data_IF_488280511986
#
_entry.id   IF_488280511986
#
_cell.length_a   1.000
_cell.length_b   1.000
_cell.length_c   1.000
_cell.angle_alpha   90.00
_cell.angle_beta   90.00
_cell.angle_gamma   90.00
#
_symmetry.space_group_name_H-M   'P 1'
#
loop_
_entity.id
_entity.type
_entity.pdbx_description
1 polymer ?
#
# COMPACT_ATOMS: atom_id res chain seq x y z
N UNK A 1 17.79 31.12 12.60
CA UNK A 1 16.41 30.10 12.77
C UNK A 1 17.55 29.22 12.89
N UNK A 2 16.53 28.35 14.31
CA UNK A 2 16.79 27.12 14.52
C UNK A 2 16.67 26.04 13.37
N UNK A 3 17.19 25.11 13.09
CA UNK A 3 17.38 23.57 12.27
C UNK A 3 16.81 22.69 12.76
N UNK A 4 14.72 22.01 12.39
CA UNK A 4 14.43 21.43 13.26
C UNK A 4 14.64 19.64 12.15
N UNK A 5 15.27 19.14 12.97
CA UNK A 5 14.96 18.00 12.22
C UNK A 5 13.95 16.55 12.78
N UNK A 6 13.26 16.03 12.18
CA UNK A 6 11.85 15.55 12.27
C UNK A 6 12.50 13.57 12.19
N UNK A 7 12.65 12.78 13.10
CA UNK A 7 13.15 11.49 12.79
C UNK A 7 11.60 10.91 13.08
N UNK A 8 11.10 10.30 12.22
CA UNK A 8 9.24 9.55 11.97
C UNK A 8 9.66 8.76 10.82
N UNK A 9 8.75 7.72 11.36
CA UNK A 9 8.44 6.58 9.81
C UNK A 9 6.94 7.00 9.30
N UNK A 10 6.76 6.58 8.30
CA UNK A 10 5.58 7.34 7.60
C UNK A 10 4.23 6.51 8.09
N UNK A 11 3.48 7.48 8.63
CA UNK A 11 2.41 7.75 9.23
C UNK A 11 1.61 9.19 9.22
N UNK A 12 0.32 9.15 9.12
CA UNK A 12 -0.24 10.06 8.76
C UNK A 12 -0.08 11.50 9.57
N UNK A 13 -0.13 11.52 10.88
CA UNK A 13 -0.16 12.55 12.30
C UNK A 13 1.44 12.73 11.63
N UNK A 14 2.40 12.13 11.70
CA UNK A 14 3.94 12.37 11.31
C UNK A 14 3.84 13.91 10.24
N UNK A 15 3.22 13.51 9.23
CA UNK A 15 2.91 14.52 7.93
C UNK A 15 2.40 15.82 8.35
N UNK A 16 1.22 15.47 9.17
CA UNK A 16 0.74 16.84 9.67
C UNK A 16 1.64 17.73 10.89
N UNK A 17 2.56 17.30 11.89
CA UNK A 17 3.22 17.65 12.65
C UNK A 17 4.34 18.11 11.82
N UNK A 18 4.99 17.81 10.63
CA UNK A 18 6.09 17.86 9.85
C UNK A 18 5.96 19.30 9.06
N UNK A 19 4.32 19.40 8.71
CA UNK A 19 3.38 20.62 7.85
C UNK A 19 3.47 21.68 8.89
N UNK A 20 2.71 21.40 10.05
CA UNK A 20 2.83 22.95 10.63
C UNK A 20 4.40 23.03 11.34
N UNK A 21 5.02 22.29 11.52
CA UNK A 21 6.25 22.70 11.74
C UNK A 21 7.50 23.93 10.85
N UNK A 22 6.80 22.95 9.78
CA UNK A 22 7.68 23.89 8.45
C UNK A 22 6.43 25.29 8.49
N UNK A 23 4.97 25.62 8.79
CA UNK A 23 4.22 26.45 8.58
C UNK A 23 4.70 27.67 9.61
N UNK A 24 5.30 26.77 11.02
CA UNK A 24 5.74 27.86 12.32
C UNK A 24 7.53 28.69 12.20
N UNK A 25 7.94 27.46 11.30
CA UNK A 25 9.53 27.82 11.34
C UNK A 25 10.15 27.71 9.95
N UNK A 26 9.64 27.61 8.80
CA UNK A 26 9.79 28.35 7.38
C UNK A 26 10.18 26.75 7.05
N UNK A 27 10.10 26.42 5.61
CA UNK A 27 9.82 25.14 4.95
C UNK A 27 11.45 24.69 4.79
N UNK A 28 12.84 25.70 5.13
CA UNK A 28 13.81 25.56 4.69
C UNK A 28 14.79 24.93 6.00
N UNK A 29 13.80 25.25 7.34
CA UNK A 29 14.51 25.12 8.54
C UNK A 29 14.29 24.04 9.32
N UNK A 30 13.26 22.57 8.46
CA UNK A 30 12.75 21.94 9.17
C UNK A 30 12.94 20.44 7.96
N UNK A 31 13.78 20.09 8.14
CA UNK A 31 13.83 18.44 7.75
C UNK A 31 13.37 17.31 8.11
N UNK A 32 13.20 16.43 7.34
CA UNK A 32 12.48 15.09 8.29
C UNK A 32 13.25 13.66 7.56
N UNK A 33 13.13 12.69 8.08
CA UNK A 33 13.01 11.38 7.58
C UNK A 33 12.50 10.90 6.48
N UNK A 34 11.69 11.23 5.80
CA UNK A 34 11.07 11.11 4.32
C UNK A 34 11.48 11.97 3.08
N UNK A 35 12.78 12.86 3.43
CA UNK A 35 13.45 13.16 2.47
C UNK A 35 13.52 13.10 1.08
N UNK A 36 12.92 13.87 0.05
CA UNK A 36 13.61 13.62 -1.48
C UNK A 36 14.93 13.61 -2.00
N UNK A 37 15.58 12.55 -2.25
CA UNK A 37 16.91 12.52 -2.35
C UNK A 37 17.26 12.45 -4.00
N UNK A 38 17.93 12.91 -4.96
CA UNK A 38 18.73 12.88 -6.24
C UNK A 38 18.89 11.18 -6.30
N UNK A 39 18.70 10.35 -7.50
CA UNK A 39 19.30 9.31 -7.54
C UNK A 39 20.53 9.21 -6.90
N UNK A 40 20.76 8.21 -6.36
CA UNK A 40 22.61 7.89 -6.34
C UNK A 40 22.70 8.30 -4.93
N UNK A 41 22.14 9.39 -4.38
CA UNK A 41 22.25 9.68 -2.77
C UNK A 41 22.12 8.32 -1.72
N UNK A 42 22.49 8.37 -0.99
CA UNK A 42 22.66 7.50 0.43
C UNK A 42 21.59 8.28 1.11
N UNK A 43 20.84 7.59 1.49
CA UNK A 43 19.86 8.13 2.38
C UNK A 43 19.80 8.08 4.18
N UNK A 44 20.84 7.29 4.49
CA UNK A 44 21.45 6.74 5.51
C UNK A 44 22.56 8.13 5.85
N UNK A 45 23.22 8.38 4.74
CA UNK A 45 24.62 9.13 5.25
C UNK A 45 23.81 10.63 5.37
N UNK A 46 22.33 11.02 4.39
CA UNK A 46 22.19 12.29 4.62
C UNK A 46 21.10 12.11 5.74
N UNK A 47 20.07 11.03 6.41
CA UNK A 47 19.64 11.38 7.76
C UNK A 47 20.80 11.70 8.42
N UNK A 48 22.17 11.01 8.67
CA UNK A 48 22.65 10.95 10.00
C UNK A 48 23.54 12.83 9.81
N UNK A 49 23.88 13.25 8.48
CA UNK A 49 24.32 14.24 8.14
C UNK A 49 23.19 15.50 8.43
N UNK A 50 21.82 15.22 8.61
CA UNK A 50 20.77 16.46 8.93
C UNK A 50 20.98 16.66 10.49
N UNK A 51 20.68 15.32 10.93
CA UNK A 51 20.86 14.76 12.55
C UNK A 51 21.78 15.59 12.69
N UNK A 52 23.04 14.99 13.03
CA UNK A 52 24.09 15.67 13.27
C UNK A 52 23.94 17.21 12.72
N UNK A 53 23.24 18.13 11.79
CA UNK A 53 23.31 19.59 12.04
C UNK A 53 22.68 20.18 12.27
N UNK A 54 21.32 19.52 12.89
CA UNK A 54 20.24 20.28 12.91
C UNK A 54 20.48 20.94 14.54
N UNK A 55 19.75 21.60 15.15
CA UNK A 55 20.09 22.85 16.47
C UNK A 55 19.12 21.40 17.72
N UNK A 56 18.15 20.91 16.76
CA UNK A 56 17.04 19.74 17.79
C UNK A 56 16.46 18.98 16.78
N UNK A 57 16.53 17.48 17.93
CA UNK A 57 15.87 16.44 16.76
C UNK A 57 14.71 15.84 17.25
N UNK A 58 13.78 16.19 16.57
CA UNK A 58 12.26 15.39 17.26
C UNK A 58 12.01 13.90 16.78
N UNK A 59 12.25 13.29 18.08
CA UNK A 59 11.72 11.32 17.58
C UNK A 59 10.72 11.04 18.26
N UNK A 60 9.23 11.15 16.67
CA UNK A 60 7.77 10.29 16.89
C UNK A 60 7.79 9.19 16.76
N UNK A 61 7.79 9.21 18.40
CA UNK A 61 7.71 7.57 18.69
C UNK A 61 6.07 6.95 18.80
N UNK A 62 5.67 6.20 17.61
CA UNK A 62 4.46 5.65 17.92
C UNK A 62 4.51 4.03 18.04
N UNK A 63 3.57 3.18 18.02
CA UNK A 63 3.38 2.18 18.97
C UNK A 63 3.96 0.86 18.32
N UNK A 64 4.22 1.09 16.70
CA UNK A 64 5.34 -0.04 16.61
C UNK A 64 7.06 0.13 16.43
N UNK A 65 7.34 1.77 16.98
CA UNK A 65 8.59 2.52 16.81
C UNK A 65 9.54 1.68 17.01
N UNK A 66 9.55 1.00 18.92
CA UNK A 66 10.82 0.38 19.46
C UNK A 66 10.83 -1.37 18.81
N UNK A 67 9.44 -1.58 18.17
CA UNK A 67 9.85 -3.19 17.27
C UNK A 67 10.44 -2.78 16.32
N UNK A 68 10.39 -1.98 15.25
CA UNK A 68 10.73 -1.48 13.96
C UNK A 68 12.26 -1.02 14.32
N UNK A 69 13.10 -0.14 15.36
CA UNK A 69 14.36 -0.21 15.65
C UNK A 69 14.98 -1.42 15.72
N UNK A 70 14.48 -2.35 16.71
CA UNK A 70 15.35 -3.11 17.09
C UNK A 70 15.30 -4.28 15.50
N UNK A 71 14.31 -4.53 14.99
CA UNK A 71 14.22 -5.29 13.51
C UNK A 71 15.26 -4.53 12.71
N UNK A 72 15.65 -3.90 12.34
CA UNK A 72 16.69 -2.90 10.96
C UNK A 72 17.52 -1.62 11.84
N UNK A 73 18.39 -1.99 13.07
CA UNK A 73 18.71 -0.86 13.62
C UNK A 73 19.71 -0.30 12.11
N UNK A 74 20.19 -0.63 11.30
CA UNK A 74 21.57 -0.52 10.39
C UNK A 74 20.48 0.16 8.91
N UNK A 75 19.40 -0.27 9.02
CA UNK A 75 18.69 0.53 7.48
C UNK A 75 18.07 1.38 8.20
N UNK A 76 17.21 1.51 9.26
CA UNK A 76 16.24 2.39 9.98
C UNK A 76 16.73 4.20 9.53
N UNK A 77 16.47 4.86 8.97
CA UNK A 77 16.55 6.20 8.78
C UNK A 77 16.14 6.95 10.24
N UNK A 78 15.19 6.75 10.59
CA UNK A 78 14.79 7.25 11.88
C UNK A 78 15.78 6.65 13.09
N UNK A 79 16.23 4.82 12.86
CA UNK A 79 17.14 4.87 13.74
C UNK A 79 18.37 5.50 13.54
N UNK A 80 18.85 5.78 12.82
CA UNK A 80 20.05 6.20 12.25
C UNK A 80 20.41 7.94 12.58
N UNK A 81 19.30 8.20 12.22
CA UNK A 81 19.34 9.47 12.68
C UNK A 81 19.20 9.56 14.46
N UNK A 82 18.14 9.10 14.89
CA UNK A 82 18.61 8.87 16.36
C UNK A 82 19.51 8.58 17.06
N UNK A 83 20.10 7.84 16.49
CA UNK A 83 21.24 7.62 17.00
C UNK A 83 22.63 8.39 16.82
N UNK A 84 22.90 9.36 15.74
CA UNK A 84 23.24 9.93 15.42
C UNK A 84 23.39 11.41 16.30
N UNK A 85 21.92 11.74 16.66
CA UNK A 85 21.68 12.52 17.70
C UNK A 85 22.09 12.61 18.79
N UNK A 86 21.73 11.21 19.16
CA UNK A 86 22.62 10.86 20.76
C UNK A 86 24.02 11.09 21.20
N UNK A 87 24.66 10.20 19.73
CA UNK A 87 25.99 10.46 19.89
C UNK A 87 26.61 11.81 19.71
N UNK A 88 25.89 12.95 18.85
CA UNK A 88 26.55 14.05 19.30
C UNK A 88 25.59 15.14 19.82
N UNK A 89 25.57 14.72 21.44
CA UNK A 89 24.67 15.55 22.04
C UNK A 89 23.79 16.59 21.52
N UNK A 90 23.19 16.36 20.13
CA UNK A 90 22.01 16.86 20.19
C UNK A 90 21.16 16.87 21.13
N UNK A 91 19.84 18.08 20.50
CA UNK A 91 19.09 18.70 21.60
C UNK A 91 17.86 17.31 20.92
N UNK A 92 17.21 16.54 22.00
CA UNK A 92 16.49 15.26 20.96
C UNK A 92 15.21 15.28 22.33
N UNK A 93 14.08 15.84 21.45
CA UNK A 93 12.55 15.73 21.81
C UNK A 93 11.86 14.41 21.51
N UNK A 94 11.82 13.36 22.14
CA UNK A 94 10.97 12.59 21.99
C UNK A 94 9.35 12.65 21.86
N UNK A 95 8.37 12.78 21.04
CA UNK A 95 7.43 13.25 20.99
C UNK A 95 6.72 11.96 20.81
N UNK A 96 5.73 11.21 21.78
CA UNK A 96 4.97 9.97 22.05
C UNK A 96 3.56 10.27 21.49
N UNK A 97 3.74 9.59 20.15
CA UNK A 97 2.44 9.82 19.68
C UNK A 97 0.98 8.66 20.25
N UNK A 98 -0.53 9.07 19.45
CA UNK A 98 -1.20 8.30 20.48
C UNK A 98 -1.32 6.80 20.30
N UNK A 99 -1.08 6.01 21.02
CA UNK A 99 -1.01 4.58 21.80
C UNK A 99 0.62 4.34 21.33
N UNK A 100 1.42 4.72 20.97
CA UNK A 100 2.81 4.45 21.42
C UNK A 100 3.25 4.93 23.10
N UNK A 101 4.37 4.58 23.44
CA UNK A 101 4.79 4.54 24.25
C UNK A 101 6.36 4.62 24.56
N UNK A 102 7.12 5.39 25.56
CA UNK A 102 8.37 5.33 25.70
C UNK A 102 9.16 3.90 25.73
N UNK A 103 9.65 3.62 24.91
CA UNK A 103 10.90 2.43 25.02
C UNK A 103 11.60 2.55 26.08
N UNK A 104 12.14 0.69 26.94
CA UNK A 104 13.18 0.97 27.75
C UNK A 104 14.28 0.59 27.15
N UNK A 105 15.35 0.97 28.15
CA UNK A 105 16.61 0.94 27.33
C UNK A 105 16.88 -0.76 26.85
N UNK A 106 16.46 -1.86 27.76
CA UNK A 106 16.46 -2.95 26.84
C UNK A 106 15.83 -3.26 25.92
N UNK A 107 14.96 -2.59 25.04
CA UNK A 107 14.16 -2.79 23.90
C UNK A 107 14.85 -2.08 22.95
N UNK A 108 16.13 -1.26 23.24
CA UNK A 108 16.40 -0.60 22.43
C UNK A 108 18.48 -1.29 21.93
N UNK A 109 18.72 -0.64 20.88
CA UNK A 109 20.30 -0.77 20.06
C UNK A 109 21.20 -0.26 21.45
N UNK A 110 22.24 -0.52 21.52
CA UNK A 110 23.18 -0.04 22.72
C UNK A 110 23.34 1.38 22.10
N UNK A 111 23.19 1.39 21.30
CA UNK A 111 23.74 3.44 21.10
C UNK A 111 22.71 3.67 20.93
N UNK A 112 21.46 3.44 20.93
CA UNK A 112 20.02 4.28 21.44
C UNK A 112 19.59 4.13 22.61
N UNK A 113 20.54 3.36 23.96
CA UNK A 113 19.88 3.13 25.22
C UNK A 113 19.56 4.74 26.11
N UNK A 114 20.66 5.67 25.70
CA UNK A 114 20.19 6.48 26.52
C UNK A 114 18.91 7.61 25.83
N UNK A 115 18.25 7.12 24.74
CA UNK A 115 16.99 7.93 24.24
C UNK A 115 15.96 7.84 26.24
N UNK A 116 15.63 6.21 26.23
CA UNK A 116 15.05 5.86 27.61
C UNK A 116 14.69 6.78 28.64
N UNK A 117 15.65 7.57 28.53
CA UNK A 117 16.02 8.38 29.54
C UNK A 117 15.62 9.92 29.60
N UNK A 118 15.72 10.10 28.43
CA UNK A 118 14.98 11.18 27.37
C UNK A 118 13.53 11.82 28.18
N UNK A 119 13.03 12.92 28.67
CA UNK A 119 11.75 13.74 29.06
C UNK A 119 10.90 13.47 27.52
N UNK A 120 9.73 12.88 27.73
CA UNK A 120 8.57 12.79 26.31
C UNK A 120 8.53 14.03 26.44
N UNK A 121 7.84 14.33 25.15
CA UNK A 121 6.21 15.61 25.42
C UNK A 121 5.20 14.36 24.10
N UNK A 122 4.31 14.37 25.12
CA UNK A 122 3.03 13.32 24.47
C UNK A 122 2.21 14.55 24.12
N UNK A 123 1.73 13.67 22.77
CA UNK A 123 0.76 14.21 22.10
C UNK A 123 -0.31 13.64 21.77
N UNK A 124 -1.33 13.87 22.32
CA UNK A 124 -2.66 12.98 23.15
C UNK A 124 -3.68 13.74 22.12
N UNK A 125 -3.71 14.81 21.97
CA UNK A 125 -4.56 15.97 20.68
C UNK A 125 -3.59 16.23 20.33
N UNK A 126 -4.02 16.05 19.16
CA UNK A 126 -3.14 15.87 17.85
C UNK A 126 -3.22 17.99 17.47
N UNK A 127 -4.52 18.18 17.52
CA UNK A 127 -4.28 19.99 17.20
C UNK A 127 -3.87 21.01 18.24
N UNK A 128 -4.41 21.07 19.59
CA UNK A 128 -3.80 21.63 20.52
C UNK A 128 -2.48 21.46 21.39
N UNK A 129 -2.22 20.08 20.87
CA UNK A 129 -0.61 19.46 21.39
C UNK A 129 0.54 20.19 20.53
N UNK A 130 0.16 20.33 19.01
CA UNK A 130 1.23 20.64 18.15
C UNK A 130 0.88 22.26 18.45
N UNK A 131 0.25 22.96 18.82
CA UNK A 131 0.94 24.07 19.07
C UNK A 131 1.63 24.54 20.13
N UNK A 132 1.17 23.53 21.12
CA UNK A 132 2.28 23.58 22.54
C UNK A 132 3.15 23.18 22.48
N UNK A 133 3.47 22.39 21.62
CA UNK A 133 5.39 21.72 21.17
C UNK A 133 5.67 22.68 20.26
N UNK A 134 5.15 23.65 18.66
CA UNK A 134 5.59 24.63 18.52
C UNK A 134 5.95 25.83 19.36
N UNK A 135 5.41 25.75 20.16
CA UNK A 135 5.50 26.84 21.10
C UNK A 135 6.79 26.45 22.18
N UNK A 136 6.84 25.27 22.25
CA UNK A 136 7.62 24.86 23.39
C UNK A 136 9.01 25.21 22.96
N UNK A 137 8.65 23.98 21.27
CA UNK A 137 10.06 24.66 20.60
C UNK A 137 10.61 25.60 20.26
N UNK A 138 10.24 27.19 20.09
CA UNK A 138 10.07 28.61 19.60
C UNK A 138 11.12 28.91 20.97
N UNK A 139 10.20 28.95 22.25
CA UNK A 139 10.79 29.38 23.46
C UNK A 139 12.23 29.22 23.77
N UNK A 140 12.43 27.23 23.30
CA UNK A 140 13.68 26.82 23.71
C UNK A 140 14.87 27.12 23.03
N UNK A 141 14.16 27.33 21.21
CA UNK A 141 15.26 28.22 20.19
C UNK A 141 16.08 29.75 20.71
N UNK A 142 15.71 30.05 21.29
CA UNK A 142 16.14 31.25 21.69
C UNK A 142 17.78 31.28 22.35
N UNK A 143 18.76 31.82 22.30
CA UNK A 143 20.26 31.14 22.74
C UNK A 143 20.05 31.27 24.17
N UNK A 144 19.96 29.97 24.91
CA UNK A 144 20.67 29.36 25.90
C UNK A 144 22.13 29.77 25.68
N UNK A 145 22.24 30.66 26.19
CA UNK A 145 23.94 31.12 26.73
C UNK A 145 24.13 29.85 27.78
N UNK A 146 24.77 28.54 27.57
CA UNK A 146 25.44 27.93 27.98
C UNK A 146 26.88 28.56 28.41
N UNK A 147 26.84 28.46 29.34
CA UNK A 147 28.48 28.82 29.74
C UNK A 147 29.16 27.66 29.38
N UNK A 148 29.55 27.90 27.94
CA UNK A 148 31.16 27.08 27.58
C UNK A 148 32.39 27.46 28.36
N UNK A 149 32.26 26.20 29.65
CA UNK A 149 33.26 26.25 30.23
C UNK A 149 34.45 25.69 29.49
N UNK A 150 35.53 27.02 29.78
CA UNK A 150 36.64 26.92 29.18
C UNK A 150 37.74 25.95 29.37
N UNK A 151 36.97 24.81 28.39
CA UNK A 151 38.74 23.82 28.71
C UNK A 151 39.14 23.77 27.31
N UNK A 152 40.39 24.22 27.45
CA UNK A 152 41.61 25.17 26.82
C UNK A 152 42.04 23.35 25.95
N UNK A 153 42.30 24.03 24.88
CA UNK A 153 42.47 22.99 23.43
C UNK A 153 43.86 22.35 23.51
N UNK A 154 43.69 21.16 23.12
CA UNK A 154 44.46 20.20 22.43
C UNK A 154 44.64 19.90 21.13
N UNK A 155 46.04 20.56 20.65
CA UNK A 155 46.04 20.68 18.87
C UNK A 155 46.00 19.71 18.40
N UNK A 156 44.98 19.19 17.15
CA UNK A 156 45.35 18.41 16.47
C UNK A 156 43.91 18.52 15.26
N UNK A 157 44.15 18.89 14.16
CA UNK A 157 43.84 18.45 12.73
C UNK A 157 43.09 19.74 11.92
N UNK A 158 43.35 20.67 11.45
CA UNK A 158 42.91 21.77 11.25
C UNK A 158 42.20 21.19 9.81
N UNK A 159 40.86 20.77 10.00
CA UNK A 159 40.28 20.13 9.12
C UNK A 159 39.64 21.94 8.08
N UNK A 160 40.52 22.18 7.08
CA UNK A 160 40.07 23.16 5.88
C UNK A 160 38.46 22.73 5.74
N UNK A 161 37.67 23.63 6.39
CA UNK A 161 36.12 23.68 6.29
C UNK A 161 36.09 24.74 4.69
N UNK A 162 35.99 24.19 3.91
CA UNK A 162 35.66 24.44 2.34
C UNK A 162 34.27 24.89 3.04
N UNK A 163 34.06 26.52 3.12
CA UNK A 163 32.88 26.88 2.74
C UNK A 163 31.99 26.29 1.80
N UNK A 164 31.03 25.58 1.83
CA UNK A 164 30.35 25.53 0.32
C UNK A 164 29.43 26.87 0.23
N UNK A 165 29.41 27.33 -0.46
CA UNK A 165 28.54 29.06 -1.09
C UNK A 165 27.48 28.59 -0.47
N UNK A 166 26.75 29.74 0.12
CA UNK A 166 25.28 29.41 0.63
C UNK A 166 23.99 29.21 -0.71
N UNK A 167 23.28 28.73 -0.45
CA UNK A 167 22.23 28.52 -1.56
C UNK A 167 21.66 29.67 -2.01
N UNK A 168 21.92 30.13 -3.01
CA UNK A 168 21.34 31.48 -3.80
C UNK A 168 19.75 31.58 -3.21
N UNK A 169 19.68 33.01 -2.61
CA UNK A 169 17.89 32.97 -2.41
C UNK A 169 17.56 33.15 -3.46
N UNK A 170 16.24 32.37 -3.73
CA UNK A 170 15.69 32.32 -4.89
C UNK A 170 15.41 33.87 -5.85
N UNK A 171 15.56 33.35 -7.36
CA UNK A 171 15.26 34.63 -7.60
C UNK A 171 14.13 35.34 -7.79
N UNK A 172 14.19 36.70 -7.50
CA UNK A 172 12.87 37.38 -7.60
C UNK A 172 11.64 37.13 -8.76
N UNK A 173 12.18 36.42 -9.71
CA UNK A 173 11.30 35.53 -10.89
C UNK A 173 10.63 34.97 -10.53
N UNK A 174 11.19 33.90 -9.31
CA UNK A 174 10.26 32.45 -8.88
C UNK A 174 9.36 32.78 -7.65
N UNK A 175 8.95 33.75 -7.77
CA UNK A 175 7.83 34.36 -6.78
C UNK A 175 6.55 34.65 -7.48
N UNK A 176 7.34 35.73 -9.00
CA UNK A 176 6.41 35.95 -10.20
C UNK A 176 5.56 34.69 -11.15
N UNK A 177 6.24 33.44 -10.98
CA UNK A 177 5.84 32.23 -11.79
C UNK A 177 5.26 31.38 -10.71
N UNK A 178 5.47 31.20 -9.39
CA UNK A 178 4.46 30.20 -8.18
C UNK A 178 3.06 30.19 -9.14
N UNK A 179 2.03 30.74 -9.04
CA UNK A 179 1.20 30.99 -9.50
C UNK A 179 0.79 29.78 -10.70
N UNK A 180 1.96 30.28 -11.76
CA UNK A 180 1.95 29.46 -13.23
C UNK A 180 2.44 27.70 -12.23
N UNK A 181 3.49 26.99 -11.60
CA UNK A 181 3.79 26.48 -11.07
C UNK A 181 2.77 25.67 -10.14
N UNK A 182 1.70 26.31 -9.95
CA UNK A 182 0.26 25.72 -8.91
C UNK A 182 -0.82 25.45 -9.84
N UNK A 183 -0.84 26.45 -10.86
CA UNK A 183 -1.59 25.78 -12.03
C UNK A 183 -0.86 25.01 -12.84
N UNK A 184 -0.06 24.66 -12.74
CA UNK A 184 0.80 23.52 -13.47
C UNK A 184 0.46 22.20 -12.79
N UNK A 185 1.11 22.31 -11.58
CA UNK A 185 0.18 21.49 -10.35
C UNK A 185 -0.98 21.11 -10.20
N UNK A 186 -1.99 22.21 -10.42
CA UNK A 186 -3.55 21.28 -10.23
C UNK A 186 -3.86 20.35 -11.63
N UNK A 187 -2.97 21.37 -12.58
CA UNK A 187 -3.31 20.69 -14.25
C UNK A 187 -2.90 18.58 -13.63
N UNK A 188 -1.59 18.92 -13.30
CA UNK A 188 -1.69 17.43 -13.25
C UNK A 188 -2.13 16.63 -12.13
N UNK A 189 -2.66 17.16 -11.11
CA UNK A 189 -3.73 16.95 -10.50
C UNK A 189 -5.22 16.32 -10.75
N UNK A 190 -5.89 17.58 -11.78
CA UNK A 190 -6.67 16.91 -12.69
C UNK A 190 -7.00 15.74 -13.50
N UNK A 191 -5.90 16.00 -14.33
CA UNK A 191 -5.23 14.90 -15.37
C UNK A 191 -5.21 13.51 -14.97
N UNK A 192 -4.53 13.10 -13.35
CA UNK A 192 -4.65 12.39 -12.73
C UNK A 192 -6.14 11.58 -12.31
N UNK A 193 -6.88 12.63 -11.62
CA UNK A 193 -8.48 12.07 -11.13
C UNK A 193 -9.14 11.79 -12.63
N UNK A 194 -9.03 12.37 -13.65
CA UNK A 194 -9.61 12.11 -15.01
C UNK A 194 -9.02 10.68 -15.85
N UNK A 195 -7.85 10.28 -15.65
CA UNK A 195 -7.23 8.99 -16.14
C UNK A 195 -7.96 8.00 -14.93
N UNK A 196 -7.96 8.15 -13.55
CA UNK A 196 -8.75 7.48 -12.69
C UNK A 196 -10.33 7.30 -12.67
N UNK A 197 -10.92 7.78 -12.90
CA UNK A 197 -11.74 7.61 -13.73
C UNK A 197 -12.40 7.19 -14.73
N UNK A 198 -11.41 7.14 -16.19
CA UNK A 198 -11.83 6.54 -17.37
C UNK A 198 -11.52 5.08 -17.26
N UNK A 199 -10.33 4.94 -16.32
CA UNK A 199 -9.78 3.49 -16.12
C UNK A 199 -10.82 2.95 -15.19
N UNK A 200 -11.89 3.61 -14.47
CA UNK A 200 -12.56 3.43 -13.85
C UNK A 200 -14.05 2.42 -14.77
N UNK A 201 -14.41 3.79 -15.50
CA UNK A 201 -15.48 3.32 -16.49
C UNK A 201 -15.30 2.40 -17.28
N UNK A 202 -13.54 2.39 -18.03
CA UNK A 202 -13.47 1.18 -19.25
C UNK A 202 -13.32 -0.17 -18.36
N UNK A 203 -13.36 -0.32 -16.73
CA UNK A 203 -13.24 -1.50 -15.87
C UNK A 203 -14.38 -2.08 -16.20
N UNK A 204 -15.56 -1.01 -15.06
CA UNK A 204 -16.99 -1.44 -15.71
C UNK A 204 -17.71 -1.78 -16.61
N UNK A 205 -17.47 -1.20 -17.53
CA UNK A 205 -17.90 -1.33 -19.12
C UNK A 205 -17.35 -3.14 -19.19
N UNK A 206 -15.97 -3.34 -19.05
CA UNK A 206 -15.54 -4.95 -18.99
C UNK A 206 -16.02 -5.74 -18.31
N UNK A 207 -16.38 -5.53 -17.08
CA UNK A 207 -16.71 -6.17 -16.31
C UNK A 207 -18.27 -6.45 -16.19
N UNK A 208 -18.87 -5.80 -16.90
CA UNK A 208 -20.44 -5.81 -17.71
C UNK A 208 -20.23 -6.56 -19.07
N UNK A 209 -19.78 -6.43 -19.78
CA UNK A 209 -19.90 -7.16 -21.04
C UNK A 209 -19.11 -8.94 -20.82
N UNK A 210 -18.24 -8.88 -19.87
CA UNK A 210 -18.02 -10.44 -19.56
C UNK A 210 -19.06 -10.74 -18.94
N UNK A 211 -20.02 -10.27 -18.11
CA UNK A 211 -21.30 -10.72 -17.49
C UNK A 211 -22.19 -11.26 -18.58
N UNK A 212 -22.28 -10.03 -19.37
CA UNK A 212 -23.59 -10.48 -21.11
C UNK A 212 -23.14 -11.61 -21.33
N UNK A 213 -21.73 -11.81 -21.99
CA UNK A 213 -21.20 -13.41 -22.79
C UNK A 213 -21.45 -14.14 -21.82
N UNK A 214 -21.24 -14.31 -20.39
CA UNK A 214 -21.04 -14.94 -19.71
C UNK A 214 -22.32 -15.94 -19.57
N UNK A 215 -23.42 -15.04 -19.71
CA UNK A 215 -24.87 -15.43 -19.65
C UNK A 215 -25.45 -16.20 -20.70
N UNK A 216 -25.19 -15.35 -22.08
CA UNK A 216 -25.58 -15.68 -23.53
C UNK A 216 -24.62 -17.49 -23.64
N UNK A 217 -23.74 -17.62 -22.83
CA UNK A 217 -23.01 -18.97 -22.93
C UNK A 217 -23.85 -19.92 -22.09
N UNK A 218 -24.54 -19.29 -20.83
CA UNK A 218 -24.83 -20.60 -20.07
C UNK A 218 -26.02 -20.68 -20.79
N UNK A 219 -27.21 -19.52 -21.10
CA UNK A 219 -28.35 -19.91 -21.84
C UNK A 219 -28.21 -20.93 -23.16
N UNK A 220 -27.05 -20.62 -24.04
CA UNK A 220 -26.67 -21.35 -25.11
C UNK A 220 -26.40 -23.09 -24.92
N UNK A 221 -26.11 -23.11 -23.79
CA UNK A 221 -25.53 -24.67 -23.28
C UNK A 221 -26.62 -25.21 -23.10
N UNK A 222 -27.34 -24.40 -22.38
CA UNK A 222 -28.65 -25.37 -21.28
C UNK A 222 -29.95 -25.52 -22.33
N UNK A 223 -29.98 -24.51 -23.43
CA UNK A 223 -30.93 -24.47 -24.68
C UNK A 223 -30.39 -25.93 -25.30
N UNK A 224 -28.98 -26.26 -25.87
CA UNK A 224 -28.48 -27.28 -26.32
C UNK A 224 -28.96 -28.49 -26.05
N UNK A 225 -28.17 -28.67 -24.16
CA UNK A 225 -28.82 -29.65 -23.64
C UNK A 225 -30.47 -30.04 -23.68
N UNK A 226 -31.03 -29.12 -23.29
CA UNK A 226 -32.32 -29.00 -23.75
C UNK A 226 -32.82 -29.65 -24.93
N UNK A 227 -32.29 -29.14 -25.99
CA UNK A 227 -32.65 -29.72 -27.03
C UNK A 227 -32.08 -31.18 -27.14
N UNK A 228 -31.33 -31.13 -27.16
CA UNK A 228 -30.46 -32.72 -26.87
C UNK A 228 -31.18 -33.51 -26.22
N UNK A 229 -31.76 -33.39 -24.87
CA UNK A 229 -32.60 -34.01 -24.08
C UNK A 229 -34.27 -34.21 -25.29
N UNK A 230 -34.71 -32.85 -25.29
CA UNK A 230 -35.75 -33.65 -26.90
C UNK A 230 -35.77 -34.83 -27.22
N UNK A 231 -34.47 -34.46 -28.05
CA UNK A 231 -34.03 -34.89 -29.50
C UNK A 231 -34.08 -36.85 -29.11
N UNK A 232 -33.05 -36.71 -27.56
CA UNK A 232 -33.17 -38.47 -27.28
C UNK A 232 -34.55 -38.66 -26.96
N UNK A 233 -35.34 -37.95 -26.52
CA UNK A 233 -36.33 -38.61 -25.74
C UNK A 233 -37.92 -39.11 -26.71
N UNK A 234 -37.31 -38.58 -27.58
CA UNK A 234 -38.41 -38.46 -29.30
C UNK A 234 -38.09 -39.64 -30.12
N UNK A 235 -36.53 -39.63 -30.15
CA UNK A 235 -35.93 -41.10 -30.68
C UNK A 235 -35.90 -42.53 -29.93
N UNK A 236 -36.33 -42.07 -28.14
CA UNK A 236 -36.25 -43.38 -27.64
C UNK A 236 -37.66 -43.93 -27.68
N UNK A 237 -38.76 -43.06 -27.99
CA UNK A 237 -40.25 -42.92 -27.68
C UNK A 237 -40.42 -43.54 -29.18
N UNK A 238 -39.56 -43.24 -30.37
CA UNK A 238 -40.01 -43.77 -31.65
C UNK A 238 -39.48 -44.91 -31.85
N UNK A 239 -38.49 -45.30 -31.49
CA UNK A 239 -38.26 -46.70 -31.12
C UNK A 239 -38.51 -47.59 -30.53
N UNK A 240 -39.16 -47.03 -29.48
CA UNK A 240 -39.96 -48.41 -28.45
C UNK A 240 -41.71 -48.62 -29.14
N UNK A 241 -41.81 -47.48 -30.19
CA UNK A 241 -43.22 -47.67 -30.99
C UNK A 241 -43.14 -48.66 -32.12
N UNK A 242 -41.96 -48.54 -32.55
CA UNK A 242 -41.27 -49.20 -33.62
C UNK A 242 -41.57 -51.03 -33.08
N UNK A 243 -40.53 -51.14 -32.43
CA UNK A 243 -40.40 -52.40 -31.67
C UNK A 243 -41.61 -53.01 -31.15
N UNK A 244 -42.59 -52.61 -30.84
CA UNK A 244 -43.66 -53.02 -29.99
C UNK A 244 -44.52 -53.36 -31.63
N UNK A 245 -44.20 -52.48 -32.49
CA UNK A 245 -45.36 -52.76 -33.96
C UNK A 245 -44.62 -53.80 -34.36
N UNK A 246 -43.34 -54.46 -34.30
CA UNK A 246 -42.61 -55.36 -34.77
C UNK A 246 -42.78 -56.53 -33.97
N UNK A 247 -43.03 -56.97 -33.09
CA UNK A 247 -43.02 -57.57 -31.93
C UNK A 247 -44.35 -57.87 -32.36
N UNK A 248 -45.58 -57.62 -32.75
CA UNK A 248 -47.12 -57.67 -32.95
C UNK A 248 -47.44 -58.56 -34.33
N UNK A 249 -46.30 -57.66 -35.21
CA UNK A 249 -46.18 -58.47 -36.66
C UNK A 249 -45.83 -59.69 -36.58
N UNK A 250 -44.37 -60.19 -35.42
CA UNK A 250 -43.99 -61.28 -35.82
C UNK A 250 -45.18 -62.05 -34.51
N UNK A 251 -45.34 -62.26 -33.88
CA UNK A 251 -46.44 -63.12 -33.41
C UNK A 251 -47.61 -62.85 -34.53
N UNK A 252 -48.38 -61.90 -35.24
CA UNK A 252 -49.58 -62.43 -36.28
C UNK A 252 -49.07 -63.76 -37.38
N UNK A 253 -47.79 -63.39 -37.62
CA UNK A 253 -46.68 -64.16 -38.53
C UNK A 253 -46.58 -65.24 -38.34
N UNK A 254 -46.49 -65.64 -36.96
CA UNK A 254 -46.19 -67.22 -36.61
C UNK A 254 -47.75 -67.73 -36.18
N UNK A 255 -48.59 -66.76 -35.82
CA UNK A 255 -50.22 -67.63 -35.78
C UNK A 255 -50.45 -67.70 -37.11
N UNK A 256 -50.38 -67.02 -38.22
CA UNK A 256 -50.79 -67.35 -39.81
C UNK A 256 -49.92 -68.81 -40.08
N UNK A 257 -48.60 -68.89 -39.73
CA UNK A 257 -47.63 -69.98 -40.29
C UNK A 257 -48.02 -71.05 -39.55
N UNK A 258 -49.05 -71.02 -37.81
CA UNK A 258 -49.69 -72.31 -37.08
C UNK A 258 -51.04 -72.60 -38.18
N UNK A 259 -51.55 -71.57 -38.56
CA UNK A 259 -53.06 -72.17 -39.73
C UNK A 259 -52.51 -72.65 -41.03
N UNK A 260 -51.99 -71.73 -41.32
CA UNK A 260 -51.01 -72.52 -42.66
C UNK A 260 -50.99 -74.68 -42.39
N UNK A 261 -50.46 -74.62 -41.48
CA UNK A 261 -50.26 -76.56 -40.90
C UNK A 261 -51.46 -76.89 -40.86
N UNK A 262 -52.19 -75.58 -39.92
CA UNK A 262 -53.82 -76.76 -39.83
C UNK A 262 -54.45 -77.04 -40.59
N UNK A 263 -54.06 -76.48 -41.98
CA UNK A 263 -54.85 -76.46 -43.20
C UNK A 263 -54.29 -77.90 -44.15
N UNK A 264 -52.99 -78.26 -43.55
CA UNK A 264 -52.52 -79.53 -44.64
C UNK A 264 -52.93 -80.71 -44.36
N UNK A 265 -54.09 -80.80 -45.46
CA UNK A 265 -54.97 -82.42 -45.55
C UNK A 265 -53.71 -83.70 -45.30
N UNK A 266 -53.92 -84.75 -44.72
CA UNK A 266 -52.87 -85.76 -44.40
C UNK A 266 -52.73 -86.61 -45.83
N UNK A 267 -51.88 -87.07 -46.20
CA UNK A 267 -51.68 -87.95 -47.80
C UNK A 267 -52.85 -89.15 -47.40
N UNK A 268 -53.31 -88.94 -48.74
CA UNK A 268 -54.05 -90.22 -48.59
C UNK A 268 -53.34 -91.30 -49.21
N UNK A 269 -53.33 -92.52 -48.56
CA UNK A 269 -52.95 -93.41 -49.08
C UNK A 269 -53.26 -93.98 -49.92
N UNK A 270 -52.98 -94.21 -51.32
CA UNK A 270 -53.52 -95.37 -52.10
C UNK A 270 -53.30 -96.42 -52.13
N UNK A 271 -54.00 -97.56 -51.89
CA UNK A 271 -54.28 -99.33 -51.25
C UNK A 271 -54.68 -99.44 -52.59
N UNK A 272 -54.05 -100.84 -53.68
CA UNK A 272 -53.67 -101.07 -54.59
C UNK A 272 -54.84 -102.39 -55.51
#
# INVERSE_FOLDING_TARGET
>A
MPTVYVAHHQQDIAQVVVARLRAAFGAASVAHSSIKLPPGDDARKAAAKYAARADMVLVLIGPEWAQRIAQAPQNDLVGIATAYALRYEKRIIPVVLPGGRMPTADQLPQQMRDLAYVTPFHLNDTENDIVRLVALLQSNAQPQARPRTEARPTPTETVIYRSEPLPRVTSPLDIFLWPLRFIWWLLKRIAGTISWLVQLIVAQAIRSAVGCIITILIVAVIGGLILWFVVTFLQQDLNATMAISQMVDSVRQILQGLQGLRNLQPPTIPTP
#
